data_IF_073082889081
#
_entry.id   IF_073082889081
#
_cell.length_a   1.000
_cell.length_b   1.000
_cell.length_c   1.000
_cell.angle_alpha   90.00
_cell.angle_beta   90.00
_cell.angle_gamma   90.00
#
_symmetry.space_group_name_H-M   'P 1'
#
loop_
_entity.id
_entity.type
_entity.pdbx_description
1 polymer ?
#
# COMPACT_ATOMS: atom_id res chain seq x y z
N UNK A 1 -14.21 13.31 -12.48
CA UNK A 1 -14.52 12.05 -11.31
C UNK A 1 -13.42 11.75 -11.26
N UNK A 2 -13.00 10.52 -11.88
CA UNK A 2 -11.35 9.66 -11.86
C UNK A 2 -10.22 10.30 -11.38
N UNK A 3 -10.10 11.25 -12.28
CA UNK A 3 -9.00 11.94 -12.31
C UNK A 3 -8.89 12.74 -10.98
N UNK A 4 -9.71 13.41 -10.62
CA UNK A 4 -10.01 14.09 -9.06
C UNK A 4 -9.56 12.79 -7.84
N UNK A 5 -9.84 11.67 -7.84
CA UNK A 5 -9.22 10.48 -6.95
C UNK A 5 -7.91 10.41 -7.05
N UNK A 6 -6.90 10.93 -7.93
CA UNK A 6 -5.97 10.29 -8.22
C UNK A 6 -4.89 11.55 -7.28
N UNK A 7 -3.68 10.53 -7.18
CA UNK A 7 -2.70 10.81 -6.11
C UNK A 7 -2.88 9.85 -4.95
N UNK A 8 -2.21 9.92 -4.39
CA UNK A 8 -1.99 9.20 -3.08
C UNK A 8 -2.87 9.55 -1.52
N UNK A 9 -3.18 8.93 -0.96
CA UNK A 9 -4.14 9.53 0.62
C UNK A 9 -3.26 8.57 1.52
N UNK A 10 -2.13 9.19 2.22
CA UNK A 10 -1.46 8.52 3.41
C UNK A 10 -2.29 8.38 4.73
N UNK A 11 -3.78 7.85 4.97
CA UNK A 11 -4.81 8.25 5.82
C UNK A 11 -5.70 7.06 5.83
N UNK A 12 -6.32 6.57 6.73
CA UNK A 12 -7.15 5.90 7.18
C UNK A 12 -8.60 6.31 6.02
N UNK A 13 -8.82 5.06 5.03
CA UNK A 13 -9.68 5.16 4.23
C UNK A 13 -10.48 3.53 4.22
N UNK A 14 -11.92 3.62 4.09
CA UNK A 14 -12.64 2.83 3.94
C UNK A 14 -13.44 2.32 2.13
N UNK A 15 -12.86 2.24 0.68
CA UNK A 15 -13.55 2.55 0.22
C UNK A 15 -14.33 1.21 -0.19
N UNK A 16 -15.04 0.44 0.59
CA UNK A 16 -16.07 -0.42 0.62
C UNK A 16 -17.15 -0.41 1.45
N UNK A 17 -16.98 1.32 2.33
CA UNK A 17 -17.88 1.47 3.30
C UNK A 17 -19.82 1.48 2.12
N UNK A 18 -19.25 2.11 1.14
CA UNK A 18 -20.41 2.49 0.10
C UNK A 18 -20.96 1.37 -0.63
N UNK A 19 -20.63 -0.38 -0.34
CA UNK A 19 -20.58 -0.83 -1.43
C UNK A 19 -22.00 -0.92 -1.82
N UNK A 20 -23.00 -1.11 -1.04
CA UNK A 20 -24.06 -1.50 -1.05
C UNK A 20 -24.79 -0.57 -1.84
N UNK A 21 -24.59 0.80 -1.90
CA UNK A 21 -24.90 1.76 -2.67
C UNK A 21 -24.29 1.57 -3.93
N UNK A 22 -22.79 1.26 -4.24
CA UNK A 22 -22.57 0.71 -5.64
C UNK A 22 -22.88 -0.20 -6.44
N UNK A 23 -23.79 -1.61 -5.56
CA UNK A 23 -24.17 -2.67 -5.84
C UNK A 23 -25.72 -2.18 -6.35
N UNK A 24 -26.38 -1.53 -5.98
CA UNK A 24 -27.40 -0.84 -6.62
C UNK A 24 -27.48 0.08 -7.60
N UNK A 25 -26.25 0.21 -7.79
CA UNK A 25 -26.29 1.62 -9.16
C UNK A 25 -25.64 0.26 -10.79
N UNK A 26 -25.56 -0.72 -10.42
CA UNK A 26 -25.14 -1.92 -11.51
C UNK A 26 -23.50 -2.03 -11.49
N UNK A 27 -22.56 -2.11 -12.52
CA UNK A 27 -21.48 -1.97 -13.05
C UNK A 27 -20.69 -1.31 -12.73
N UNK A 28 -19.57 -1.61 -11.74
CA UNK A 28 -18.38 -0.43 -11.40
C UNK A 28 -17.13 -1.35 -11.40
N UNK A 29 -16.01 -0.57 -11.94
CA UNK A 29 -14.58 -1.27 -11.40
C UNK A 29 -14.24 -0.96 -10.08
N UNK A 30 -13.62 -1.60 -9.42
CA UNK A 30 -13.31 -1.53 -7.92
C UNK A 30 -11.13 -0.94 -7.92
N UNK A 31 -10.61 0.00 -7.11
CA UNK A 31 -9.59 0.35 -6.85
C UNK A 31 -9.69 0.70 -5.43
N UNK A 32 -8.48 0.18 -4.76
CA UNK A 32 -8.35 -0.36 -3.57
C UNK A 32 -7.04 -0.67 -2.94
N UNK A 33 -6.35 -0.46 -1.25
CA UNK A 33 -5.94 -1.45 -0.98
C UNK A 33 -5.40 -2.65 -0.96
N UNK A 34 -4.63 -3.25 -1.19
CA UNK A 34 -4.39 -5.00 -1.39
C UNK A 34 -5.76 -5.61 0.01
N UNK A 35 -5.97 -5.55 0.23
CA UNK A 35 -6.76 -5.44 1.98
C UNK A 35 -8.12 -5.37 1.40
N UNK A 36 -7.85 -4.35 0.91
CA UNK A 36 -10.01 -3.82 0.47
C UNK A 36 -10.10 -4.89 -0.84
N UNK A 37 -9.28 -5.05 -1.91
CA UNK A 37 -9.38 -6.36 -2.54
C UNK A 37 -9.75 -7.75 -2.22
N UNK A 38 -9.05 -7.84 -1.28
CA UNK A 38 -9.16 -9.42 -0.51
C UNK A 38 -10.42 -9.08 -0.15
N UNK A 39 -10.96 -8.25 0.42
CA UNK A 39 -12.05 -8.23 1.21
C UNK A 39 -13.17 -8.25 0.30
N UNK A 40 -13.34 -7.40 -1.00
CA UNK A 40 -14.05 -7.70 -2.08
C UNK A 40 -14.13 -9.12 -2.43
N UNK A 41 -13.21 -9.65 -2.77
CA UNK A 41 -13.50 -10.61 -3.43
C UNK A 41 -13.89 -12.06 -2.25
N UNK A 42 -13.41 -12.03 -1.13
CA UNK A 42 -14.20 -12.68 0.13
C UNK A 42 -15.51 -12.85 -0.33
N UNK A 43 -15.92 -11.40 -0.01
CA UNK A 43 -17.20 -11.02 -0.12
C UNK A 43 -18.55 -11.62 -1.31
N UNK A 44 -17.55 -11.85 -2.42
CA UNK A 44 -17.76 -12.00 -3.90
C UNK A 44 -18.53 -13.75 -3.86
N UNK A 45 -17.78 -14.78 -2.71
CA UNK A 45 -17.96 -15.42 -2.32
C UNK A 45 -19.46 -16.01 -1.72
N UNK A 46 -19.93 -14.94 -1.20
CA UNK A 46 -21.64 -14.88 -0.82
C UNK A 46 -22.49 -13.75 -1.21
N UNK A 47 -22.19 -13.16 -2.12
CA UNK A 47 -22.88 -11.70 -2.99
C UNK A 47 -22.20 -12.03 -4.26
N UNK A 48 -23.41 -13.14 -5.12
CA UNK A 48 -22.91 -13.07 -6.58
C UNK A 48 -22.99 -11.66 -7.62
N UNK A 49 -23.68 -10.75 -6.79
CA UNK A 49 -23.91 -9.23 -7.27
C UNK A 49 -22.60 -8.73 -7.65
N UNK A 50 -21.63 -8.92 -6.74
CA UNK A 50 -20.20 -8.72 -7.07
C UNK A 50 -19.53 -9.51 -8.33
N UNK A 51 -19.55 -10.56 -8.57
CA UNK A 51 -19.06 -11.22 -9.07
C UNK A 51 -19.24 -10.64 -10.56
N UNK A 52 -20.43 -10.50 -10.80
CA UNK A 52 -21.78 -10.00 -11.94
C UNK A 52 -21.12 -8.56 -12.52
N UNK A 53 -20.90 -7.56 -11.20
CA UNK A 53 -21.24 -6.21 -11.80
C UNK A 53 -19.66 -5.43 -11.47
N UNK A 54 -18.55 -6.21 -10.90
CA UNK A 54 -17.39 -5.96 -10.33
C UNK A 54 -16.06 -6.44 -12.05
N UNK A 55 -16.20 -6.09 -12.99
CA UNK A 55 -15.27 -7.07 -13.60
C UNK A 55 -13.94 -6.96 -13.26
N UNK A 56 -13.35 -5.92 -12.74
CA UNK A 56 -11.88 -5.39 -12.46
C UNK A 56 -11.83 -4.80 -11.10
N UNK A 57 -10.87 -5.11 -10.21
CA UNK A 57 -10.37 -4.98 -9.38
C UNK A 57 -8.82 -4.74 -9.35
N UNK A 58 -8.81 -3.53 -8.86
CA UNK A 58 -7.18 -2.71 -9.44
C UNK A 58 -7.01 -2.65 -8.13
N UNK A 59 -5.49 -2.56 -7.77
CA UNK A 59 -5.18 -2.98 -6.25
C UNK A 59 -3.51 -1.77 -6.59
N UNK A 60 -3.06 -1.04 -5.93
CA UNK A 60 -1.71 -0.49 -6.04
C UNK A 60 -0.65 -1.18 -4.60
N UNK A 61 0.50 -1.27 -4.52
CA UNK A 61 1.48 -1.48 -3.31
C UNK A 61 0.90 -0.79 -2.09
N UNK A 62 0.89 -1.36 -1.39
CA UNK A 62 0.49 -0.90 0.21
C UNK A 62 1.85 -1.31 1.35
N UNK A 63 2.06 -0.11 1.72
CA UNK A 63 3.65 0.57 2.69
C UNK A 63 2.51 0.17 4.13
N UNK A 64 1.21 0.37 3.93
CA UNK A 64 0.73 0.13 4.99
C UNK A 64 -0.59 1.42 5.32
N UNK A 65 -1.13 1.57 6.31
CA UNK A 65 -2.16 2.93 6.68
C UNK A 65 -1.51 3.25 7.61
N UNK A 66 -0.69 4.54 7.70
CA UNK A 66 -1.02 5.79 8.97
C UNK A 66 -2.04 6.09 9.54
N UNK A 67 -1.82 6.68 10.92
CA UNK A 67 -3.05 7.10 11.50
C UNK A 67 -3.34 8.36 11.04
N UNK A 68 -4.74 8.98 11.68
CA UNK A 68 -4.56 10.47 11.67
C UNK A 68 -3.42 11.09 11.85
N UNK A 69 -3.26 10.60 13.08
CA UNK A 69 -2.09 11.44 14.08
C UNK A 69 -0.83 11.89 13.39
N UNK A 70 -0.36 10.67 12.55
CA UNK A 70 0.38 11.00 11.71
C UNK A 70 0.08 11.75 10.26
N UNK A 71 -0.68 12.52 10.09
CA UNK A 71 -1.18 13.69 9.35
C UNK A 71 -1.15 14.93 10.20
N UNK A 72 -1.35 14.63 11.35
CA UNK A 72 -1.12 16.14 12.31
C UNK A 72 0.32 16.48 12.45
N UNK A 73 1.43 15.34 12.83
CA UNK A 73 3.06 15.68 13.16
C UNK A 73 3.23 16.09 11.59
N UNK A 74 2.66 15.83 10.69
CA UNK A 74 3.05 15.86 9.36
C UNK A 74 3.13 18.07 9.62
N UNK A 75 2.14 18.42 9.91
CA UNK A 75 1.60 19.44 10.09
C UNK A 75 2.23 20.48 11.28
N UNK A 76 2.47 20.03 12.03
CA UNK A 76 3.39 20.42 13.03
C UNK A 76 4.67 20.74 13.05
N UNK A 77 5.69 19.63 12.06
CA UNK A 77 7.14 19.69 11.48
C UNK A 77 6.83 21.00 10.28
N UNK A 78 5.75 21.42 9.61
CA UNK A 78 6.01 22.29 8.52
C UNK A 78 5.24 24.08 9.30
N UNK A 79 5.04 23.70 10.32
CA UNK A 79 4.84 24.88 11.12
C UNK A 79 3.28 25.41 10.85
N UNK A 80 2.58 24.44 9.98
CA UNK A 80 0.99 24.68 10.08
C UNK A 80 0.18 23.92 10.81
N UNK A 81 -0.47 25.30 11.38
CA UNK A 81 -2.24 24.56 12.40
C UNK A 81 -3.05 24.04 11.69
N UNK A 82 -3.81 22.76 11.80
CA UNK A 82 -4.96 22.22 11.03
C UNK A 82 -5.89 23.12 10.58
N UNK A 83 -6.42 24.51 11.31
CA UNK A 83 -7.29 25.41 11.17
C UNK A 83 -6.96 26.53 9.97
N UNK A 84 -5.65 26.52 10.38
CA UNK A 84 -5.07 27.06 8.86
C UNK A 84 -5.10 26.60 7.23
N UNK A 85 -5.14 25.29 7.38
CA UNK A 85 -5.05 24.73 5.84
C UNK A 85 -6.08 24.35 5.61
N UNK A 86 -6.24 24.92 4.24
CA UNK A 86 -7.60 24.71 2.71
C UNK A 86 -7.27 23.59 2.20
N UNK A 87 -5.86 23.11 2.31
CA UNK A 87 -5.81 22.19 1.22
C UNK A 87 -4.63 21.16 1.45
N UNK A 88 -4.61 19.47 1.67
CA UNK A 88 -2.87 18.57 1.98
C UNK A 88 -3.18 17.91 0.87
N UNK A 89 -1.95 18.11 0.73
CA UNK A 89 -1.33 16.32 -0.39
C UNK A 89 -0.42 15.63 0.61
N UNK A 90 -0.47 14.63 0.67
CA UNK A 90 0.75 13.67 1.00
C UNK A 90 1.92 13.48 0.19
N UNK A 91 1.64 13.87 -1.34
CA UNK A 91 2.74 13.61 -2.31
C UNK A 91 1.94 13.62 -3.78
N UNK A 92 3.20 14.81 -4.72
CA UNK A 92 2.76 14.79 -5.66
C UNK A 92 3.81 16.18 -6.03
N UNK A 93 3.33 17.17 -7.41
CA UNK A 93 4.49 17.91 -8.02
C UNK A 93 5.73 17.33 -8.33
N UNK A 94 6.33 16.20 -8.88
CA UNK A 94 6.80 15.58 -8.91
C UNK A 94 6.58 13.90 -8.69
N UNK A 95 7.59 13.24 -8.58
CA UNK A 95 7.91 11.99 -8.11
C UNK A 95 9.18 11.68 -7.61
N UNK A 96 9.68 10.89 -6.29
CA UNK A 96 8.23 11.08 -5.55
C UNK A 96 7.39 12.63 -5.29
N UNK A 97 8.27 14.20 -5.51
CA UNK A 97 7.88 15.10 -4.82
C UNK A 97 7.29 15.50 -3.45
N UNK A 98 6.49 16.33 -3.32
CA UNK A 98 6.20 16.71 -2.05
C UNK A 98 5.15 16.43 -1.33
N UNK A 99 4.68 16.40 0.49
CA UNK A 99 3.57 16.81 1.05
C UNK A 99 3.76 18.19 0.96
N UNK A 100 2.39 18.67 0.74
CA UNK A 100 2.34 19.84 0.90
C UNK A 100 0.88 20.45 1.80
N UNK A 101 1.01 20.94 2.28
CA UNK A 101 -0.14 21.82 3.05
C UNK A 101 -0.53 23.30 2.15
N UNK A 102 -1.31 23.68 1.98
CA UNK A 102 -1.78 25.34 1.19
C UNK A 102 -2.89 25.46 2.05
N UNK A 103 -2.38 26.82 2.69
CA UNK A 103 -3.18 27.48 3.86
C UNK A 103 -4.11 28.27 3.24
N UNK A 104 -5.43 28.89 4.17
CA UNK A 104 -6.49 29.81 3.48
C UNK A 104 -5.96 30.74 3.06
N UNK A 105 -4.31 31.43 3.27
CA UNK A 105 -3.65 32.68 2.82
C UNK A 105 -3.29 32.98 1.14
N UNK A 106 -3.43 31.60 0.91
CA UNK A 106 -2.73 30.66 -0.66
C UNK A 106 -1.27 30.74 -0.52
N UNK A 107 -0.41 30.75 0.72
CA UNK A 107 0.99 30.03 1.08
C UNK A 107 1.30 28.47 0.86
N UNK A 108 1.78 28.05 0.77
CA UNK A 108 2.52 26.67 0.84
C UNK A 108 3.19 26.26 1.62
N UNK A 109 3.28 25.30 2.72
CA UNK A 109 4.63 24.79 3.34
C UNK A 109 4.88 23.01 2.90
N UNK A 110 5.88 22.94 2.73
CA UNK A 110 5.94 21.61 2.05
C UNK A 110 7.86 20.79 2.45
N UNK A 111 7.79 19.61 2.37
CA UNK A 111 8.52 19.15 2.89
C UNK A 111 8.38 17.45 1.93
N UNK A 112 9.74 17.20 2.23
CA UNK A 112 10.37 15.80 0.66
C UNK A 112 9.65 14.62 0.99
N UNK A 113 9.41 13.34 -0.02
CA UNK A 113 8.45 12.73 0.13
C UNK A 113 9.54 11.43 1.56
N UNK A 114 10.62 11.72 1.31
CA UNK A 114 11.79 10.89 2.35
C UNK A 114 11.01 11.30 4.05
N UNK A 115 11.07 12.94 4.24
CA UNK A 115 10.70 13.31 5.21
C UNK A 115 9.06 13.23 5.92
N UNK A 116 8.17 13.18 4.96
CA UNK A 116 7.19 12.49 5.12
C UNK A 116 6.68 11.16 5.38
N UNK A 117 6.92 10.63 4.54
CA UNK A 117 6.74 9.13 4.56
C UNK A 117 7.70 8.70 5.35
N UNK A 118 8.97 8.58 5.19
CA UNK A 118 10.04 7.79 5.78
C UNK A 118 10.27 8.24 7.22
N UNK A 119 10.02 9.32 7.64
CA UNK A 119 10.64 9.79 9.09
C UNK A 119 9.24 9.90 10.21
N UNK A 120 7.85 10.03 9.24
CA UNK A 120 6.83 9.85 10.03
C UNK A 120 5.91 8.82 10.00
N UNK A 121 5.14 8.90 9.12
CA UNK A 121 4.14 8.01 8.25
C UNK A 121 4.25 6.84 8.60
N UNK A 122 5.38 6.29 8.35
CA UNK A 122 6.22 4.54 8.38
C UNK A 122 6.23 4.30 10.02
N UNK A 123 5.87 5.26 10.66
CA UNK A 123 5.76 4.94 11.98
C UNK A 123 4.77 4.85 12.94
N UNK A 124 3.70 5.50 11.65
CA UNK A 124 2.26 5.70 12.40
C UNK A 124 1.24 4.48 11.54
N UNK A 125 2.07 3.77 11.30
CA UNK A 125 1.18 2.40 10.36
C UNK A 125 0.61 1.47 11.22
N UNK A 126 -0.51 1.16 11.20
CA UNK A 126 -1.40 0.33 11.88
C UNK A 126 -1.12 -0.92 12.21
N UNK A 127 -1.26 -1.50 13.41
CA UNK A 127 -0.47 -2.86 13.64
C UNK A 127 -0.85 -4.02 13.00
N UNK A 128 -2.33 -4.03 12.23
CA UNK A 128 -3.18 -4.85 11.27
C UNK A 128 -1.71 -4.82 9.94
N UNK A 129 -1.54 -3.71 9.77
CA UNK A 129 -0.76 -3.88 8.51
C UNK A 129 0.47 -4.08 8.27
N UNK A 130 1.24 -4.39 9.78
CA UNK A 130 2.29 -4.95 9.99
C UNK A 130 2.49 -6.27 10.30
N UNK A 131 1.40 -7.06 10.31
CA UNK A 131 1.02 -8.40 10.38
C UNK A 131 0.05 -9.12 8.92
N UNK A 132 -0.12 -8.11 7.86
CA UNK A 132 -0.74 -8.06 6.70
C UNK A 132 0.59 -9.24 5.31
N UNK A 133 -0.21 -10.40 5.26
CA UNK A 133 0.53 -10.99 4.14
C UNK A 133 0.48 -10.63 2.75
N UNK A 134 -0.13 -9.39 2.66
CA UNK A 134 -0.62 -9.44 1.24
C UNK A 134 -0.13 -7.67 1.19
N UNK A 135 1.05 -6.70 0.49
CA UNK A 135 1.07 -5.62 0.35
C UNK A 135 1.52 -5.58 -1.31
N UNK A 136 1.23 -6.59 -1.85
CA UNK A 136 1.67 -6.48 -3.44
C UNK A 136 0.25 -6.67 -4.34
N UNK A 137 -0.94 -6.70 -3.47
CA UNK A 137 -2.33 -7.06 -4.63
C UNK A 137 -2.39 -8.32 -4.89
N UNK A 138 -1.91 -9.41 -4.04
CA UNK A 138 -2.01 -10.55 -5.15
C UNK A 138 -3.99 -10.90 -5.40
N UNK A 139 -4.25 -10.40 -4.88
CA UNK A 139 -6.25 -10.65 -5.07
C UNK A 139 -6.85 -9.95 -6.26
N UNK A 140 -5.59 -9.01 -6.68
CA UNK A 140 -6.17 -8.14 -7.98
C UNK A 140 -6.36 -8.40 -9.12
N UNK A 141 -6.76 -8.03 -10.00
CA UNK A 141 -6.74 -8.32 -11.59
C UNK A 141 -5.40 -7.77 -12.19
N UNK A 142 -4.77 -6.36 -11.79
CA UNK A 142 -4.22 -5.85 -12.08
C UNK A 142 -3.44 -5.11 -10.77
N UNK A 143 -2.29 -5.06 -10.53
CA UNK A 143 -1.50 -4.36 -9.16
C UNK A 143 -0.17 -3.33 -9.88
N UNK A 144 -0.32 -2.34 -9.24
CA UNK A 144 0.46 -1.18 -9.82
C UNK A 144 1.34 -0.77 -8.43
N UNK A 145 2.91 -0.43 -8.64
CA UNK A 145 3.34 0.33 -7.89
C UNK A 145 4.45 1.52 -8.40
N UNK A 146 5.16 2.21 -7.59
CA UNK A 146 5.97 2.93 -7.92
C UNK A 146 6.98 2.12 -8.23
N UNK A 147 7.95 2.62 -9.37
CA UNK A 147 8.95 1.97 -10.08
C UNK A 147 10.48 2.59 -9.63
N UNK A 148 10.69 2.23 -7.92
CA UNK A 148 11.57 2.82 -7.72
C UNK A 148 13.55 2.55 -8.11
N UNK A 149 13.73 3.32 -8.52
CA UNK A 149 15.37 3.34 -8.78
C UNK A 149 15.79 2.37 -7.80
N UNK A 150 17.07 1.49 -7.80
CA UNK A 150 18.00 1.65 -6.59
C UNK A 150 19.12 2.50 -6.64
N UNK A 151 19.68 2.58 -5.03
CA UNK A 151 20.77 3.78 -5.08
C UNK A 151 22.00 2.45 -5.71
N UNK A 152 23.22 3.23 -5.53
CA UNK A 152 24.42 2.12 -5.39
C UNK A 152 24.44 0.89 -4.28
N UNK A 153 23.61 1.17 -3.12
CA UNK A 153 23.81 0.57 -2.30
C UNK A 153 22.54 -0.78 -2.34
N UNK A 154 21.49 -0.39 -3.08
CA UNK A 154 20.10 -1.37 -3.89
C UNK A 154 19.52 -0.94 -3.07
N UNK A 155 19.35 0.44 -2.51
CA UNK A 155 18.07 0.54 -1.87
C UNK A 155 17.24 1.91 -2.23
N UNK A 156 15.86 1.70 -2.46
CA UNK A 156 14.99 3.39 -3.20
C UNK A 156 15.72 4.43 -2.86
N UNK A 157 15.73 4.77 -4.28
CA UNK A 157 16.42 6.41 -4.53
C UNK A 157 15.03 7.12 -4.71
N UNK A 158 14.47 8.26 -3.29
CA UNK A 158 13.67 8.66 -3.49
C UNK A 158 13.90 10.56 -4.13
N UNK A 159 15.04 10.42 -4.75
CA UNK A 159 15.13 11.85 -5.47
C UNK A 159 14.08 11.99 -6.81
N UNK A 160 13.54 13.28 -7.26
CA UNK A 160 12.77 13.69 -8.02
C UNK A 160 13.34 13.02 -9.49
N UNK A 161 12.73 12.66 -10.23
CA UNK A 161 12.64 11.98 -11.61
C UNK A 161 11.51 11.94 -12.66
N UNK A 162 11.47 11.38 -13.60
CA UNK A 162 10.04 11.12 -14.77
C UNK A 162 9.57 10.21 -13.98
N UNK A 163 7.86 10.08 -13.31
CA UNK A 163 7.61 9.29 -13.01
C UNK A 163 7.28 7.64 -13.65
N UNK A 164 7.51 6.65 -13.07
CA UNK A 164 7.59 5.36 -13.66
C UNK A 164 6.85 4.57 -12.61
N UNK A 165 5.62 3.54 -13.29
CA UNK A 165 4.69 3.02 -12.45
C UNK A 165 5.18 0.91 -12.89
N UNK A 166 5.43 0.21 -12.13
CA UNK A 166 5.05 -1.36 -12.35
C UNK A 166 3.70 -1.75 -12.32
N UNK A 167 3.45 -2.56 -13.44
CA UNK A 167 2.31 -2.91 -13.56
C UNK A 167 2.61 -4.67 -13.43
N UNK A 168 1.46 -5.29 -12.64
CA UNK A 168 1.41 -6.68 -12.63
C UNK A 168 0.16 -6.90 -12.86
N UNK A 169 -0.30 -7.41 -14.29
CA UNK A 169 -1.60 -8.35 -14.32
C UNK A 169 -1.23 -9.74 -13.93
N UNK A 170 -2.35 -10.15 -12.82
CA UNK A 170 -2.47 -11.82 -12.23
C UNK A 170 -3.63 -12.08 -13.21
N UNK A 171 -4.64 -11.76 -13.39
CA UNK A 171 -5.41 -12.16 -14.48
C UNK A 171 -5.73 -12.22 -15.24
N UNK A 172 -6.80 -13.35 -16.42
CA UNK A 172 -6.54 -12.87 -17.67
C UNK A 172 -7.66 -12.06 -18.25
N UNK A 173 -8.61 -11.45 -17.20
CA UNK A 173 -9.14 -10.45 -17.49
C UNK A 173 -8.28 -8.75 -17.10
N UNK A 174 -7.30 -8.71 -15.97
CA UNK A 174 -6.36 -7.96 -16.05
C UNK A 174 -5.57 -7.77 -17.23
N UNK A 175 -4.96 -8.97 -17.50
CA UNK A 175 -4.13 -8.73 -18.84
C UNK A 175 -4.81 -8.05 -19.92
N UNK A 176 -5.72 -8.87 -20.01
CA UNK A 176 -6.76 -8.20 -21.10
C UNK A 176 -7.49 -6.60 -21.02
N UNK A 177 -7.21 -5.86 -20.33
CA UNK A 177 -7.04 -4.47 -20.01
C UNK A 177 -5.64 -3.95 -20.41
N UNK A 178 -4.84 -4.65 -19.77
CA UNK A 178 -3.36 -3.44 -20.23
C UNK A 178 -3.10 -3.46 -21.60
N UNK A 179 -3.41 -4.99 -22.28
CA UNK A 179 -3.03 -5.29 -23.91
C UNK A 179 -3.63 -4.41 -24.46
N UNK A 180 -5.66 -3.79 -23.98
CA UNK A 180 -5.92 -3.05 -24.78
C UNK A 180 -5.83 -1.66 -24.62
N UNK A 181 -4.93 -1.32 -23.44
CA UNK A 181 -4.47 0.10 -23.01
C UNK A 181 -3.10 0.08 -23.64
N UNK A 182 -2.62 -1.16 -23.65
CA UNK A 182 -1.18 -1.35 -25.11
C UNK A 182 -1.23 -0.36 -26.07
N UNK A 183 -2.99 -1.14 -26.86
CA UNK A 183 -3.16 -1.20 -28.53
C UNK A 183 -3.73 -0.44 -28.48
N UNK A 184 -3.84 1.13 -28.23
CA UNK A 184 -4.66 2.24 -28.10
C UNK A 184 -3.57 3.30 -27.20
N UNK A 185 -2.16 2.64 -27.33
CA UNK A 185 -1.10 3.31 -27.10
C UNK A 185 -1.46 4.35 -25.43
N UNK A 186 -2.45 4.21 -24.83
CA UNK A 186 -2.59 4.88 -23.38
C UNK A 186 -1.43 4.76 -22.36
N UNK A 187 -1.27 3.24 -22.57
CA UNK A 187 0.31 2.78 -21.77
C UNK A 187 0.82 2.63 -22.44
N UNK A 188 2.82 2.50 -22.40
CA UNK A 188 3.77 2.27 -23.18
C UNK A 188 4.00 1.29 -21.61
N UNK A 189 5.09 -0.27 -21.88
CA UNK A 189 4.51 -1.13 -20.90
C UNK A 189 6.37 -1.42 -21.75
N UNK A 190 7.54 -1.75 -20.70
CA UNK A 190 8.83 -2.60 -20.76
C UNK A 190 9.03 -3.90 -20.07
N UNK A 191 9.21 -5.20 -20.57
CA UNK A 191 9.60 -5.91 -19.80
C UNK A 191 10.51 -5.69 -18.17
N UNK A 192 10.05 -6.58 -17.22
CA UNK A 192 10.76 -6.37 -15.97
C UNK A 192 10.87 -7.78 -15.37
N UNK A 193 12.34 -7.82 -14.47
CA UNK A 193 12.60 -9.08 -14.69
C UNK A 193 11.76 -9.30 -12.90
N UNK A 194 11.46 -10.22 -12.12
CA UNK A 194 10.96 -10.46 -10.92
C UNK A 194 11.99 -9.92 -9.89
N UNK A 195 13.18 -10.15 -10.30
CA UNK A 195 13.95 -10.14 -8.96
C UNK A 195 14.19 -8.58 -9.00
N UNK A 196 13.97 -7.77 -9.84
CA UNK A 196 14.16 -6.13 -10.16
C UNK A 196 13.13 -5.99 -8.94
N UNK A 197 11.68 -6.30 -9.11
CA UNK A 197 10.97 -5.76 -8.57
C UNK A 197 10.70 -5.92 -7.29
N UNK A 198 11.74 -7.36 -6.67
CA UNK A 198 11.99 -7.38 -5.26
C UNK A 198 12.97 -6.25 -4.60
N UNK A 199 13.89 -5.79 -5.66
CA UNK A 199 15.07 -4.79 -5.47
C UNK A 199 14.16 -3.10 -5.17
N UNK A 200 13.45 -3.34 -6.31
CA UNK A 200 13.19 -1.80 -5.97
C UNK A 200 11.79 -1.72 -4.45
N UNK A 201 11.31 -3.01 -4.10
CA UNK A 201 10.14 -3.13 -2.99
C UNK A 201 10.69 -4.13 -1.96
N UNK A 202 11.68 -3.60 -1.77
CA UNK A 202 12.62 -4.59 -0.34
C UNK A 202 11.94 -4.76 0.41
N UNK A 203 11.19 -3.97 1.11
CA UNK A 203 10.85 -3.50 2.47
C UNK A 203 8.89 -4.54 2.18
N UNK A 204 9.07 -4.67 1.26
CA UNK A 204 7.28 -5.19 0.74
C UNK A 204 7.84 -6.71 0.98
N UNK A 205 8.79 -7.01 0.07
CA UNK A 205 9.17 -8.55 0.04
C UNK A 205 9.61 -8.87 1.63
N UNK A 206 10.93 -8.45 2.47
CA UNK A 206 10.96 -8.24 3.73
C UNK A 206 9.70 -8.29 4.61
N UNK A 207 8.73 -7.98 4.15
CA UNK A 207 7.67 -7.94 5.09
C UNK A 207 6.89 -9.30 4.96
N UNK A 208 6.45 -9.87 3.80
CA UNK A 208 6.23 -11.08 3.44
C UNK A 208 6.65 -12.63 4.07
N UNK A 209 8.38 -12.15 4.28
CA UNK A 209 8.89 -13.40 4.72
C UNK A 209 8.92 -13.12 6.11
N UNK A 210 8.49 -12.19 6.73
CA UNK A 210 8.54 -11.93 8.56
C UNK A 210 7.10 -12.27 8.69
N UNK A 211 5.87 -12.77 8.01
CA UNK A 211 4.81 -12.58 8.91
C UNK A 211 4.49 -13.94 9.70
N UNK A 212 5.35 -15.31 9.53
CA UNK A 212 5.50 -16.03 10.26
C UNK A 212 5.91 -16.32 11.57
N UNK A 213 7.11 -15.33 11.87
CA UNK A 213 7.76 -15.01 12.83
C UNK A 213 6.96 -14.10 13.99
N UNK A 214 5.99 -13.14 13.04
CA UNK A 214 5.11 -12.38 13.48
C UNK A 214 3.77 -12.43 14.56
N UNK A 215 3.43 -13.73 13.72
CA UNK A 215 2.30 -14.40 13.54
C UNK A 215 2.49 -15.27 15.29
N UNK A 216 3.84 -16.10 15.19
CA UNK A 216 4.28 -16.40 16.57
C UNK A 216 4.77 -15.91 17.80
N UNK A 217 5.15 -14.64 17.25
CA UNK A 217 4.93 -13.38 18.71
C UNK A 217 3.35 -12.95 19.28
N UNK A 218 2.69 -13.23 18.06
CA UNK A 218 1.58 -13.34 18.72
C UNK A 218 0.59 -14.05 19.64
N UNK A 219 0.90 -15.65 19.38
CA UNK A 219 0.79 -16.75 19.48
C UNK A 219 1.62 -16.63 21.12
N UNK A 220 2.69 -16.38 21.50
CA UNK A 220 3.23 -16.40 22.74
C UNK A 220 2.81 -15.28 23.83
N UNK A 221 2.47 -14.15 22.90
CA UNK A 221 1.72 -12.64 23.38
C UNK A 221 0.31 -13.07 24.28
N UNK A 222 -0.15 -13.88 24.00
CA UNK A 222 -1.76 -14.44 23.25
C UNK A 222 -2.52 -13.61 22.61
N UNK A 223 -2.03 -13.04 21.82
CA UNK A 223 -2.88 -12.51 21.23
C UNK A 223 -4.04 -13.10 20.15
N UNK A 224 -5.00 -12.02 19.63
CA UNK A 224 -5.51 -13.08 18.52
C UNK A 224 -4.72 -13.42 16.96
N UNK A 225 -4.56 -14.48 16.39
CA UNK A 225 -4.14 -14.68 15.38
C UNK A 225 -5.10 -15.10 14.14
N UNK A 226 -4.87 -13.90 13.05
CA UNK A 226 -5.52 -14.02 12.15
C UNK A 226 -5.02 -15.48 10.92
N UNK A 227 -6.41 -16.34 10.60
CA UNK A 227 -6.01 -17.39 9.43
C UNK A 227 -5.93 -17.01 8.58
N UNK A 228 -4.35 -17.52 7.71
CA UNK A 228 -3.92 -16.91 6.54
C UNK A 228 -3.58 -18.48 5.76
N UNK A 229 -4.54 -18.56 4.56
CA UNK A 229 -4.53 -19.43 3.85
C UNK A 229 -4.32 -19.23 2.24
N UNK A 230 -3.25 -19.92 1.90
CA UNK A 230 -3.00 -20.23 0.38
C UNK A 230 -2.09 -18.73 -0.35
N UNK A 231 -1.65 -18.43 0.71
CA UNK A 231 -0.46 -17.08 0.27
C UNK A 231 0.85 -17.73 0.63
N UNK A 232 1.37 -18.79 0.58
CA UNK A 232 2.45 -19.46 0.52
C UNK A 232 3.64 -18.46 1.80
N UNK A 233 3.00 -18.18 2.46
CA UNK A 233 3.60 -18.20 3.90
C UNK A 233 5.40 -18.69 4.32
N UNK A 234 5.25 -20.14 4.18
CA UNK A 234 6.67 -20.92 4.46
C UNK A 234 7.04 -21.00 3.95
N UNK A 235 6.71 -20.76 2.36
CA UNK A 235 7.76 -20.24 0.97
C UNK A 235 8.67 -18.97 1.51
N UNK A 236 7.99 -18.14 1.46
CA UNK A 236 8.02 -16.88 1.72
C UNK A 236 9.31 -16.68 2.90
N UNK A 237 8.47 -17.04 4.06
CA UNK A 237 9.61 -17.09 5.57
C UNK A 237 10.90 -18.40 4.97
N UNK A 238 10.89 -19.18 4.29
CA UNK A 238 12.51 -19.56 3.92
C UNK A 238 13.68 -19.04 3.07
N UNK A 239 13.11 -17.64 2.54
CA UNK A 239 14.04 -16.81 1.71
C UNK A 239 14.14 -15.37 2.71
N UNK A 240 14.34 -15.72 4.31
CA UNK A 240 14.72 -14.83 4.98
C UNK A 240 15.46 -15.67 6.27
N UNK A 241 16.49 -14.73 6.92
CA UNK A 241 17.84 -15.53 7.55
C UNK A 241 17.50 -15.87 8.59
N UNK A 242 17.60 -16.87 9.32
CA UNK A 242 17.12 -17.42 10.43
C UNK A 242 16.89 -16.05 11.50
N UNK A 243 17.97 -14.91 11.88
CA UNK A 243 18.98 -14.10 12.51
C UNK A 243 17.54 -12.80 12.31
N UNK A 244 17.17 -12.77 10.62
CA UNK A 244 16.15 -11.75 10.73
C UNK A 244 14.62 -12.27 11.37
N UNK A 245 14.54 -13.37 11.20
CA UNK A 245 13.15 -14.20 12.01
C UNK A 245 13.10 -14.03 13.20
N UNK A 246 14.22 -13.98 13.71
CA UNK A 246 14.46 -14.19 15.24
C UNK A 246 14.03 -12.52 15.71
N UNK A 247 14.92 -11.91 15.17
CA UNK A 247 14.60 -10.13 15.06
C UNK A 247 13.33 -9.37 15.17
N UNK A 248 12.62 -10.32 14.06
CA UNK A 248 11.26 -10.03 13.59
C UNK A 248 10.50 -10.27 15.10
N UNK A 249 10.54 -11.83 15.06
CA UNK A 249 9.80 -12.24 16.45
C UNK A 249 9.89 -11.77 17.87
N UNK A 250 11.06 -11.10 18.30
CA UNK A 250 11.29 -10.43 19.01
C UNK A 250 11.35 -9.46 19.51
N UNK A 251 11.64 -8.65 17.92
CA UNK A 251 10.73 -6.85 18.22
C UNK A 251 9.43 -6.90 18.22
N UNK A 252 8.66 -7.82 18.10
CA UNK A 252 7.29 -7.32 18.13
C UNK A 252 6.27 -7.73 19.75
N UNK A 253 7.37 -9.29 19.63
CA UNK A 253 7.25 -9.47 21.41
C UNK A 253 7.48 -8.59 22.20
N UNK A 254 8.29 -7.82 21.94
CA UNK A 254 9.06 -6.73 23.13
C UNK A 254 7.83 -5.58 22.81
N UNK A 255 7.50 -5.49 21.53
CA UNK A 255 6.36 -4.15 21.18
C UNK A 255 4.98 -4.46 22.55
N UNK A 256 4.47 -5.94 22.17
CA UNK A 256 3.91 -6.14 22.88
C UNK A 256 3.88 -6.03 24.87
N UNK A 257 4.59 -6.63 25.13
CA UNK A 257 5.09 -6.43 26.43
C UNK A 257 5.31 -4.60 27.21
N UNK A 258 5.86 -3.50 26.08
CA UNK A 258 5.88 -2.24 26.19
C UNK A 258 3.99 -1.88 26.25
N UNK A 259 3.00 -2.63 25.60
CA UNK A 259 1.87 -1.81 25.64
C UNK A 259 1.74 -1.30 24.43
N UNK A 260 2.68 -1.22 23.21
CA UNK A 260 2.92 -1.02 22.11
C UNK A 260 2.43 -2.11 21.02
N UNK A 261 1.06 -1.51 20.06
CA UNK A 261 0.78 -2.37 18.87
C UNK A 261 1.38 -1.82 17.48
#
# INVERSE_FOLDING_TARGET
>A
AILAAAGSRYAPSAPLAELETWLARGRFAFVGKPCDVTALRARARTDPRIAAQVPLMLAFFCAGIPSAAGTGRILDKLGAKPEDVAAFRYRGDGWPGFATATLHDGSTRRMSYADSWGDILSKEVQFRCKICPDAVGNMADIACADAWYGDDRGYPSFAEQDGRSLVIARTAAGLALLDAARATAVVTTEPLAMAEIIRMQPSQARRKRQILSRLAAMAVARRPIPRYRGLQLWQAAALESPLAQARSFAGLLRRFIQGRT
#
